data_IF_477137425353
#
_entry.id   IF_477137425353
#
_cell.length_a   1.000
_cell.length_b   1.000
_cell.length_c   1.000
_cell.angle_alpha   90.00
_cell.angle_beta   90.00
_cell.angle_gamma   90.00
#
_symmetry.space_group_name_H-M   'P 1'
#
loop_
_entity.id
_entity.type
_entity.pdbx_description
1 polymer ?
#
# COMPACT_ATOMS: atom_id res chain seq x y z
N UNK A 1 -60.63 -45.55 65.84
CA UNK A 1 -61.21 -44.32 65.05
C UNK A 1 -59.90 -43.87 64.40
N UNK A 2 -59.40 -43.99 63.54
CA UNK A 2 -57.62 -43.39 62.71
C UNK A 2 -58.66 -42.56 61.93
N UNK A 3 -58.73 -40.97 61.87
CA UNK A 3 -58.97 -40.02 61.19
C UNK A 3 -57.30 -39.87 60.42
N UNK A 4 -57.65 -40.13 58.99
CA UNK A 4 -57.28 -40.24 57.54
C UNK A 4 -56.57 -38.38 57.68
N UNK A 5 -55.76 -37.93 57.20
CA UNK A 5 -55.01 -36.79 57.19
C UNK A 5 -56.02 -36.48 56.18
N UNK A 6 -56.06 -34.91 55.62
CA UNK A 6 -56.63 -34.46 54.68
C UNK A 6 -55.45 -34.24 53.37
N UNK A 7 -56.32 -34.60 52.29
CA UNK A 7 -55.70 -34.14 50.92
C UNK A 7 -55.04 -32.98 50.89
N UNK A 8 -54.09 -32.67 50.29
CA UNK A 8 -53.42 -31.39 49.87
C UNK A 8 -52.31 -30.58 50.35
N UNK A 9 -51.93 -30.74 51.53
CA UNK A 9 -50.80 -30.12 52.01
C UNK A 9 -49.22 -30.54 51.52
N UNK A 10 -48.80 -28.46 51.47
CA UNK A 10 -47.78 -28.55 50.21
C UNK A 10 -46.51 -30.00 50.75
N UNK A 11 -46.38 -30.77 50.20
CA UNK A 11 -45.13 -31.25 50.57
C UNK A 11 -43.42 -30.45 50.78
N UNK A 12 -43.61 -30.30 51.92
CA UNK A 12 -41.91 -29.94 52.23
C UNK A 12 -40.82 -30.50 52.45
N UNK A 13 -39.99 -30.09 51.12
CA UNK A 13 -39.11 -30.59 50.47
C UNK A 13 -38.75 -30.71 48.85
N UNK A 14 -39.80 -30.30 48.10
CA UNK A 14 -39.09 -29.74 46.95
C UNK A 14 -39.05 -28.46 45.90
N UNK A 15 -37.78 -27.93 46.87
CA UNK A 15 -37.12 -27.00 45.99
C UNK A 15 -37.00 -27.16 44.95
N UNK A 16 -37.98 -27.01 44.07
CA UNK A 16 -37.90 -26.24 42.39
C UNK A 16 -36.92 -25.33 42.28
N UNK A 17 -35.65 -26.02 42.15
CA UNK A 17 -34.76 -25.20 41.75
C UNK A 17 -35.08 -24.81 40.15
N UNK A 18 -35.94 -23.60 39.97
CA UNK A 18 -35.96 -23.05 38.76
C UNK A 18 -34.71 -23.56 37.73
N UNK A 19 -34.81 -24.02 36.75
CA UNK A 19 -33.14 -24.11 35.96
C UNK A 19 -33.94 -22.71 35.40
N UNK A 20 -32.54 -21.71 35.51
CA UNK A 20 -33.06 -20.50 34.25
C UNK A 20 -32.85 -21.57 32.57
N UNK A 21 -34.19 -21.32 32.18
CA UNK A 21 -34.67 -22.00 31.24
C UNK A 21 -32.97 -22.21 30.53
N UNK A 22 -32.28 -23.17 30.44
CA UNK A 22 -31.94 -23.39 28.99
C UNK A 22 -32.40 -23.74 27.77
N UNK A 23 -31.73 -22.04 27.19
CA UNK A 23 -32.61 -22.20 25.71
C UNK A 23 -32.04 -23.28 24.96
N UNK A 24 -32.91 -24.61 24.73
CA UNK A 24 -32.47 -25.09 23.90
C UNK A 24 -32.46 -24.98 22.66
N UNK A 25 -31.64 -24.36 21.97
CA UNK A 25 -31.45 -23.86 20.68
C UNK A 25 -31.78 -25.30 19.44
N UNK A 26 -32.36 -25.80 19.53
CA UNK A 26 -32.59 -26.66 18.58
C UNK A 26 -32.61 -26.34 17.43
N UNK A 27 -31.19 -26.64 16.45
CA UNK A 27 -30.43 -26.18 15.53
C UNK A 27 -31.07 -27.41 14.73
N UNK A 28 -32.48 -26.90 13.97
CA UNK A 28 -33.03 -27.81 12.84
C UNK A 28 -31.72 -28.28 12.05
N UNK A 29 -31.57 -29.26 11.04
CA UNK A 29 -30.64 -29.94 10.36
C UNK A 29 -30.74 -29.24 9.04
N UNK A 30 -31.84 -28.48 8.76
CA UNK A 30 -32.28 -27.49 8.27
C UNK A 30 -31.08 -26.01 8.33
N UNK A 31 -30.91 -25.37 8.98
CA UNK A 31 -30.54 -24.34 9.81
C UNK A 31 -28.94 -24.60 9.43
N UNK A 32 -28.41 -25.83 10.07
CA UNK A 32 -27.14 -26.10 9.79
C UNK A 32 -26.37 -26.74 8.57
N UNK A 33 -27.72 -26.99 7.82
CA UNK A 33 -27.15 -26.98 6.41
C UNK A 33 -27.35 -25.47 5.50
N UNK A 34 -28.00 -24.92 6.21
CA UNK A 34 -27.68 -23.44 4.96
C UNK A 34 -26.57 -22.48 6.24
N UNK A 35 -26.68 -22.63 7.06
CA UNK A 35 -25.03 -22.05 7.20
C UNK A 35 -23.68 -22.58 6.64
N UNK A 36 -23.75 -23.82 6.51
CA UNK A 36 -22.58 -24.46 6.19
C UNK A 36 -22.45 -24.31 4.60
N UNK A 37 -23.69 -23.75 4.19
CA UNK A 37 -23.70 -23.79 2.71
C UNK A 37 -23.53 -22.36 2.15
N UNK A 38 -24.04 -20.90 3.52
CA UNK A 38 -23.58 -19.51 3.06
C UNK A 38 -21.96 -19.66 3.97
N UNK A 39 -21.75 -20.38 4.58
CA UNK A 39 -20.04 -20.75 5.01
C UNK A 39 -19.12 -20.28 3.52
N UNK A 40 -19.17 -21.84 2.73
CA UNK A 40 -18.86 -22.61 1.53
C UNK A 40 -19.12 -21.28 0.71
N UNK A 41 -19.88 -20.73 0.42
CA UNK A 41 -20.62 -19.79 -0.78
C UNK A 41 -19.34 -18.56 -0.53
N UNK A 42 -19.45 -17.80 1.07
CA UNK A 42 -18.47 -16.80 1.45
C UNK A 42 -17.32 -17.28 1.47
N UNK A 43 -16.79 -18.58 1.65
CA UNK A 43 -15.42 -18.94 1.54
C UNK A 43 -14.99 -18.70 0.40
N UNK A 44 -15.85 -19.69 -0.92
CA UNK A 44 -15.29 -19.28 -2.39
C UNK A 44 -15.17 -17.83 -2.86
N UNK A 45 -16.17 -16.57 -2.60
CA UNK A 45 -16.59 -15.77 -2.64
C UNK A 45 -15.11 -15.11 -2.14
N UNK A 46 -14.23 -15.23 -1.05
CA UNK A 46 -13.27 -14.65 -0.26
C UNK A 46 -11.86 -14.77 -0.91
N UNK A 47 -11.94 -16.33 -1.16
CA UNK A 47 -10.83 -16.63 -2.05
C UNK A 47 -10.39 -15.97 -3.48
N UNK A 48 -11.86 -15.77 -4.49
CA UNK A 48 -12.07 -15.12 -5.48
C UNK A 48 -11.38 -13.78 -5.54
N UNK A 49 -11.91 -13.08 -4.69
CA UNK A 49 -11.74 -12.00 -3.85
C UNK A 49 -10.23 -11.63 -3.67
N UNK A 50 -9.67 -12.51 -3.06
CA UNK A 50 -8.04 -12.24 -2.61
C UNK A 50 -7.62 -12.35 -3.86
N UNK A 51 -7.60 -13.60 -4.71
CA UNK A 51 -7.01 -14.01 -5.88
C UNK A 51 -6.64 -12.68 -6.70
N UNK A 52 -8.39 -11.68 -7.35
CA UNK A 52 -8.72 -10.45 -7.52
C UNK A 52 -7.70 -9.93 -7.43
N UNK A 53 -7.36 -8.74 -6.09
CA UNK A 53 -7.16 -8.22 -5.52
C UNK A 53 -5.40 -8.76 -5.27
N UNK A 54 -4.62 -9.79 -5.36
CA UNK A 54 -3.78 -9.89 -5.98
C UNK A 54 -2.89 -10.26 -6.99
N UNK A 55 -3.67 -10.34 -8.27
CA UNK A 55 -3.71 -10.35 -9.28
C UNK A 55 -3.64 -8.66 -9.43
N UNK A 56 -4.64 -7.95 -9.19
CA UNK A 56 -4.20 -6.56 -9.71
C UNK A 56 -2.93 -5.77 -8.63
N UNK A 57 -2.53 -6.36 -7.35
CA UNK A 57 -1.36 -5.42 -6.48
C UNK A 57 -0.35 -5.61 -7.44
N UNK A 58 -0.29 -7.31 -8.29
CA UNK A 58 0.59 -7.84 -8.90
C UNK A 58 1.39 -6.60 -10.14
N UNK A 59 0.50 -6.08 -10.84
CA UNK A 59 0.13 -5.00 -11.45
C UNK A 59 1.00 -4.08 -11.17
N UNK A 60 0.04 -3.26 -10.01
CA UNK A 60 0.48 -2.15 -9.19
C UNK A 60 1.96 -2.05 -9.22
N UNK A 61 1.99 -3.44 -8.48
CA UNK A 61 4.14 -3.31 -7.70
C UNK A 61 4.77 -3.30 -8.99
N UNK A 62 4.28 -3.79 -10.25
CA UNK A 62 5.27 -4.31 -11.35
C UNK A 62 5.58 -2.65 -12.09
N UNK A 63 4.34 -1.82 -11.51
CA UNK A 63 4.72 -0.23 -12.32
C UNK A 63 5.03 0.26 -11.15
N UNK A 64 5.11 0.33 -10.20
CA UNK A 64 5.60 0.77 -8.89
C UNK A 64 7.47 0.03 -9.03
N UNK A 65 7.92 -0.54 -9.66
CA UNK A 65 9.18 -1.10 -10.15
C UNK A 65 9.58 -2.00 -8.96
N UNK A 66 8.16 -2.99 -7.76
CA UNK A 66 8.80 -3.44 -6.78
C UNK A 66 9.12 -5.23 -7.59
N UNK A 67 10.30 -5.31 -7.10
CA UNK A 67 11.08 -7.18 -7.69
C UNK A 67 10.16 -8.30 -6.86
N UNK A 68 9.89 -8.95 -7.51
CA UNK A 68 9.05 -10.20 -7.73
C UNK A 68 7.51 -9.94 -7.05
N UNK A 69 6.93 -10.77 -8.07
CA UNK A 69 5.37 -10.75 -8.21
C UNK A 69 4.88 -11.61 -7.55
N UNK A 70 5.73 -12.55 -6.28
CA UNK A 70 5.00 -13.51 -5.56
C UNK A 70 4.56 -12.66 -4.53
N UNK A 71 5.24 -11.21 -4.29
CA UNK A 71 5.08 -10.59 -2.84
C UNK A 71 3.27 -9.88 -2.93
N UNK A 72 2.93 -10.31 -4.48
CA UNK A 72 1.65 -9.50 -4.42
C UNK A 72 0.21 -10.92 -3.65
N UNK A 73 0.95 -12.18 -3.58
CA UNK A 73 0.53 -12.85 -3.39
C UNK A 73 0.25 -13.34 -1.77
N UNK A 74 1.69 -13.23 -0.91
CA UNK A 74 1.68 -13.35 0.59
C UNK A 74 0.67 -12.36 1.36
N UNK A 75 -0.48 -12.79 1.85
CA UNK A 75 -1.27 -12.21 2.63
C UNK A 75 -0.71 -11.58 3.82
N UNK A 76 -1.22 -10.37 4.28
CA UNK A 76 -0.23 -8.89 4.85
C UNK A 76 0.22 -8.58 4.73
N UNK A 77 1.54 -9.07 3.95
CA UNK A 77 2.78 -8.44 3.56
C UNK A 77 2.79 -7.79 1.98
N UNK A 78 1.48 -8.06 1.43
CA UNK A 78 0.94 -7.07 0.08
C UNK A 78 0.62 -6.11 0.59
N UNK A 79 -0.44 -6.17 1.39
CA UNK A 79 -1.00 -4.76 2.10
C UNK A 79 0.18 -3.91 2.81
N UNK A 80 0.97 -4.04 3.28
CA UNK A 80 2.20 -3.43 3.83
C UNK A 80 3.18 -2.78 2.96
N UNK A 81 3.61 -3.92 1.38
CA UNK A 81 3.98 -2.94 0.34
C UNK A 81 2.74 -1.59 0.05
N UNK A 82 2.08 -1.66 0.12
CA UNK A 82 0.67 -1.10 -0.53
C UNK A 82 0.88 0.34 -0.32
N UNK A 83 1.05 -0.08 1.50
CA UNK A 83 0.96 1.20 2.45
C UNK A 83 2.16 2.09 1.94
N UNK A 84 3.43 1.05 2.09
CA UNK A 84 4.61 1.54 1.92
C UNK A 84 4.73 2.61 1.10
N UNK A 85 3.86 1.99 -0.41
CA UNK A 85 4.14 2.62 -1.65
C UNK A 85 3.39 4.29 -1.21
N UNK A 86 2.56 4.17 -0.47
CA UNK A 86 1.79 5.36 0.08
C UNK A 86 2.74 5.73 0.94
N UNK A 87 3.79 6.07 0.72
CA UNK A 87 4.79 6.58 1.55
C UNK A 87 4.54 6.75 3.09
N UNK A 88 3.58 5.65 3.81
CA UNK A 88 3.00 5.11 4.76
C UNK A 88 3.88 4.39 5.53
N UNK A 89 4.18 4.13 6.88
CA UNK A 89 4.96 3.45 7.60
C UNK A 89 4.30 2.29 7.84
N UNK A 90 4.12 0.54 7.20
CA UNK A 90 3.86 -0.57 7.18
C UNK A 90 3.66 -0.80 8.77
N UNK A 91 4.73 -0.58 9.80
CA UNK A 91 4.38 -0.58 10.78
C UNK A 91 3.40 -0.23 11.89
N UNK A 92 2.75 0.93 11.56
CA UNK A 92 1.72 1.26 11.77
C UNK A 92 0.15 0.74 11.51
N UNK A 93 0.45 0.11 10.49
CA UNK A 93 -0.80 -0.16 9.90
C UNK A 93 -0.55 -1.94 10.95
N UNK A 94 0.52 -2.34 11.21
CA UNK A 94 0.16 -3.86 12.11
C UNK A 94 0.07 -3.65 13.35
N UNK A 95 0.60 -2.08 13.74
CA UNK A 95 0.42 -1.97 14.87
C UNK A 95 -1.55 -1.47 15.32
N UNK A 96 -2.08 -1.03 14.38
CA UNK A 96 -3.37 -1.31 14.58
C UNK A 96 -4.23 -1.81 14.34
N UNK A 97 -4.24 -3.28 13.45
CA UNK A 97 -4.18 -4.28 13.65
C UNK A 97 -4.28 -5.19 14.32
N UNK A 98 -2.80 -4.69 15.02
CA UNK A 98 -2.97 -6.04 16.44
C UNK A 98 -3.46 -5.43 17.68
N UNK A 99 -3.69 -4.13 17.64
CA UNK A 99 -4.35 -3.55 18.33
C UNK A 99 -6.03 -3.36 18.57
N UNK A 100 -6.50 -3.56 17.10
CA UNK A 100 -7.79 -3.93 17.10
C UNK A 100 -8.03 -5.69 17.39
N UNK A 101 -7.51 -6.41 17.32
CA UNK A 101 -7.18 -7.79 17.57
C UNK A 101 -7.58 -7.99 19.26
N UNK A 102 -6.21 -7.38 19.93
CA UNK A 102 -6.04 -7.16 21.42
C UNK A 102 -7.49 -6.79 22.00
N UNK A 103 -7.83 -5.75 21.62
CA UNK A 103 -8.76 -4.65 22.32
C UNK A 103 -10.57 -4.95 21.56
N UNK A 104 -10.35 -6.08 20.43
CA UNK A 104 -11.74 -6.23 20.03
C UNK A 104 -12.75 -6.56 20.66
N UNK A 105 -12.23 -7.33 21.94
CA UNK A 105 -13.48 -7.51 23.01
C UNK A 105 -13.71 -6.14 23.69
N UNK A 106 -13.47 -4.81 23.53
CA UNK A 106 -14.16 -3.68 24.08
C UNK A 106 -14.59 -3.04 23.44
N UNK A 107 -16.13 -2.94 23.63
CA UNK A 107 -16.50 -2.12 22.88
C UNK A 107 -16.52 -0.38 22.03
N UNK A 108 -16.72 -0.40 21.38
CA UNK A 108 -16.25 1.08 20.46
C UNK A 108 -14.63 0.83 20.50
N UNK A 109 -13.74 0.54 21.45
CA UNK A 109 -12.84 0.59 21.30
C UNK A 109 -11.75 -0.37 20.35
N UNK A 110 -12.10 -1.44 19.95
CA UNK A 110 -11.92 -2.41 19.07
C UNK A 110 -12.62 -1.58 17.44
N UNK A 111 -13.38 -1.47 17.62
CA UNK A 111 -13.51 -0.24 16.11
C UNK A 111 -13.18 0.72 15.55
N UNK A 112 -12.62 1.58 16.95
CA UNK A 112 -11.87 2.73 16.76
C UNK A 112 -10.63 2.29 16.25
N UNK A 113 -10.18 1.34 16.31
CA UNK A 113 -8.88 0.72 15.63
C UNK A 113 -8.89 0.19 14.31
N UNK A 114 -10.39 -0.02 13.96
CA UNK A 114 -10.14 -0.79 12.67
C UNK A 114 -11.10 0.25 11.51
N UNK A 115 -11.47 1.11 11.78
CA UNK A 115 -11.80 2.34 11.77
C UNK A 115 -10.11 3.19 11.29
N UNK A 116 -9.37 3.32 11.99
CA UNK A 116 -7.50 3.84 11.97
C UNK A 116 -7.16 3.13 11.02
N UNK A 117 -7.35 2.10 10.83
CA UNK A 117 -6.38 1.26 9.93
C UNK A 117 -7.29 1.38 8.65
N UNK A 118 -8.70 1.69 8.48
CA UNK A 118 -9.19 1.53 7.32
C UNK A 118 -8.69 3.11 6.42
N UNK A 119 -8.77 4.37 7.52
CA UNK A 119 -9.03 5.66 6.92
C UNK A 119 -7.31 5.78 6.48
N UNK A 120 -6.11 4.94 7.40
CA UNK A 120 -4.64 4.64 7.25
C UNK A 120 -4.90 4.20 5.42
N UNK A 121 -5.86 2.96 5.36
CA UNK A 121 -5.63 2.30 3.52
C UNK A 121 -5.81 3.11 2.85
N UNK A 122 -7.14 4.00 3.05
CA UNK A 122 -7.44 5.46 2.60
C UNK A 122 -6.19 6.11 2.22
N UNK A 123 -5.65 6.62 2.95
CA UNK A 123 -4.53 7.37 2.88
C UNK A 123 -3.26 7.09 2.17
N UNK A 124 -3.33 5.79 2.02
CA UNK A 124 -1.98 4.78 1.19
C UNK A 124 -2.85 4.60 -0.13
N UNK A 125 -3.78 4.72 -0.48
CA UNK A 125 -4.59 4.21 -1.88
C UNK A 125 -4.45 5.79 -2.34
N UNK A 126 -4.73 6.53 -1.64
CA UNK A 126 -4.58 8.21 -2.58
C UNK A 126 -3.50 8.20 -2.93
N UNK A 127 -1.99 8.24 -2.03
CA UNK A 127 -1.30 8.42 -2.75
C UNK A 127 -0.47 7.76 -3.81
N UNK A 128 -0.94 6.57 -3.72
CA UNK A 128 -0.77 5.31 -4.74
C UNK A 128 -1.23 6.16 -6.12
N UNK A 129 -2.45 6.84 -5.89
CA UNK A 129 -3.63 7.08 -7.09
C UNK A 129 -2.71 8.17 -7.52
N UNK A 130 -2.31 9.37 -6.58
CA UNK A 130 -1.09 10.55 -6.81
C UNK A 130 -0.58 10.09 -7.72
N UNK A 131 1.05 8.87 -7.11
CA UNK A 131 2.13 8.67 -8.40
C UNK A 131 1.41 7.93 -9.55
N UNK A 132 0.48 7.17 -9.56
CA UNK A 132 -0.40 6.59 -10.94
C UNK A 132 -1.03 7.94 -11.83
N UNK A 133 -0.66 9.26 -11.19
CA UNK A 133 -1.22 10.17 -12.31
C UNK A 133 -2.69 10.35 -11.82
N UNK A 134 -3.56 10.04 -10.48
CA UNK A 134 -4.98 10.06 -10.52
C UNK A 134 -5.08 11.20 -9.77
N UNK A 135 -6.51 12.01 -9.96
CA UNK A 135 -6.49 12.83 -9.11
C UNK A 135 -7.27 12.43 -8.02
N UNK A 136 -7.24 13.32 -6.62
CA UNK A 136 -7.93 13.08 -5.80
C UNK A 136 -8.72 12.37 -5.42
N UNK A 137 -10.36 12.78 -6.41
CA UNK A 137 -11.25 12.47 -6.56
C UNK A 137 -11.40 11.22 -6.49
N UNK A 138 -10.34 10.36 -7.23
CA UNK A 138 -10.36 8.64 -7.50
C UNK A 138 -10.51 7.97 -6.39
N UNK A 139 -9.72 8.67 -5.23
CA UNK A 139 -9.53 7.78 -3.67
C UNK A 139 -11.31 7.76 -3.37
N UNK A 140 -12.12 8.51 -3.69
CA UNK A 140 -13.25 7.72 -3.66
C UNK A 140 -13.82 6.48 -3.85
N UNK A 141 -13.37 5.96 -5.43
CA UNK A 141 -14.03 4.99 -5.66
C UNK A 141 -12.92 3.77 -4.70
N UNK A 142 -12.16 4.08 -4.56
CA UNK A 142 -11.33 2.83 -3.75
C UNK A 142 -12.21 2.72 -2.05
N UNK A 143 -13.16 4.02 -1.49
CA UNK A 143 -13.82 3.99 -0.29
C UNK A 143 -14.82 2.86 -0.18
N UNK A 144 -15.22 2.93 -1.62
CA UNK A 144 -16.88 2.22 -1.94
C UNK A 144 -16.50 1.03 -2.63
N UNK A 145 -15.60 1.55 -3.64
CA UNK A 145 -15.03 -0.58 -4.52
C UNK A 145 -13.68 -0.04 -4.70
N UNK A 146 -13.13 -0.64 -3.64
CA UNK A 146 -11.62 -0.63 -3.71
C UNK A 146 -11.04 -2.24 -4.71
N UNK A 147 -11.84 -2.66 -4.86
CA UNK A 147 -11.33 -4.31 -6.01
C UNK A 147 -11.74 -3.71 -7.05
N UNK A 148 -12.39 -2.48 -7.38
CA UNK A 148 -12.41 -1.88 -8.83
C UNK A 148 -11.58 -0.61 -9.09
N UNK A 149 -11.28 -0.02 -8.40
CA UNK A 149 -10.43 0.96 -8.23
C UNK A 149 -8.96 -0.09 -8.29
N UNK A 150 -8.51 -0.72 -7.81
CA UNK A 150 -7.55 -1.96 -7.72
C UNK A 150 -7.42 -2.03 -9.09
N UNK A 151 -8.25 -2.96 -9.87
CA UNK A 151 -8.39 -3.12 -11.29
C UNK A 151 -7.92 -2.17 -12.27
N UNK A 152 -8.59 -1.04 -12.19
CA UNK A 152 -8.65 0.07 -13.10
C UNK A 152 -7.16 0.35 -12.96
N UNK A 153 -6.66 0.83 -11.92
CA UNK A 153 -5.08 1.09 -11.78
C UNK A 153 -4.33 -0.10 -12.33
N UNK A 154 -4.28 -1.26 -12.14
CA UNK A 154 -3.75 -2.30 -12.24
C UNK A 154 -3.87 -2.31 -14.31
N UNK A 155 -4.20 -1.97 -14.66
CA UNK A 155 -4.78 -2.27 -16.38
C UNK A 155 -4.80 -1.17 -17.10
N UNK A 156 -5.04 0.10 -16.18
CA UNK A 156 -4.69 1.13 -17.29
C UNK A 156 -3.78 1.64 -17.77
N UNK A 157 -3.49 2.68 -18.70
CA UNK A 157 -1.86 3.27 -19.24
C UNK A 157 -1.22 3.94 -18.21
N UNK A 158 -1.92 4.47 -16.70
CA UNK A 158 -1.21 4.82 -15.92
C UNK A 158 0.54 4.67 -15.52
N UNK A 159 1.26 5.46 -15.41
CA UNK A 159 2.79 5.42 -15.46
C UNK A 159 3.09 5.53 -14.07
N UNK A 160 3.95 5.02 -13.40
CA UNK A 160 4.51 5.40 -11.84
C UNK A 160 5.56 6.49 -11.82
N UNK A 161 4.70 7.56 -11.08
CA UNK A 161 5.76 8.84 -10.82
C UNK A 161 5.97 8.77 -9.82
N UNK A 162 7.38 9.22 -9.45
CA UNK A 162 7.86 9.27 -7.71
C UNK A 162 7.99 10.75 -8.07
N UNK A 163 8.22 11.79 -8.40
CA UNK A 163 8.27 13.40 -9.04
C UNK A 163 7.03 13.73 -8.67
N UNK A 164 6.08 13.31 -7.30
CA UNK A 164 5.35 14.49 -7.24
C UNK A 164 5.32 14.69 -5.86
N UNK A 165 4.70 15.75 -5.50
CA UNK A 165 5.29 16.67 -4.03
C UNK A 165 5.07 15.91 -2.94
N UNK A 166 5.90 16.17 -1.73
CA UNK A 166 5.92 15.68 -0.55
C UNK A 166 4.06 15.06 0.09
N UNK A 167 4.52 14.00 0.43
CA UNK A 167 3.07 13.57 0.93
C UNK A 167 2.65 14.30 2.38
N UNK A 168 1.58 14.57 2.73
CA UNK A 168 1.63 15.34 4.23
C UNK A 168 2.35 15.60 5.49
N UNK A 169 2.41 13.86 5.37
CA UNK A 169 2.84 13.27 6.31
C UNK A 169 4.12 12.64 6.31
N UNK A 170 4.89 13.42 5.56
CA UNK A 170 6.32 13.31 4.84
C UNK A 170 7.50 13.53 5.95
N UNK A 171 7.16 14.61 6.49
CA UNK A 171 8.16 15.17 8.08
C UNK A 171 7.44 14.48 9.37
N UNK A 172 6.57 13.68 9.11
CA UNK A 172 5.92 13.58 10.76
C UNK A 172 6.32 11.55 11.02
N UNK A 173 5.80 10.86 11.94
CA UNK A 173 5.92 9.94 12.57
C UNK A 173 5.45 8.64 11.37
N UNK A 174 4.13 9.19 10.98
CA UNK A 174 3.68 8.44 9.87
C UNK A 174 4.09 8.00 8.47
N UNK A 175 5.22 8.63 8.46
CA UNK A 175 6.39 8.93 7.10
C UNK A 175 6.79 7.14 7.19
N UNK A 176 6.98 6.50 6.11
CA UNK A 176 8.18 5.31 5.74
C UNK A 176 9.62 5.86 5.88
N UNK A 177 10.14 5.51 6.46
CA UNK A 177 11.73 5.50 6.75
C UNK A 177 12.24 4.13 6.95
N UNK A 178 11.78 2.86 6.46
CA UNK A 178 12.24 1.86 6.03
C UNK A 178 12.81 1.89 4.46
N UNK A 179 13.27 0.70 4.95
CA UNK A 179 14.05 -0.25 3.32
C UNK A 179 13.78 -1.17 3.79
N UNK A 180 13.38 -1.44 2.49
CA UNK A 180 13.15 -2.83 2.14
C UNK A 180 13.88 -3.82 0.64
N UNK A 181 14.12 -4.76 0.99
CA UNK A 181 15.02 -4.82 -0.22
C UNK A 181 13.70 -5.47 -1.57
N UNK A 182 14.07 -4.96 -2.70
CA UNK A 182 13.28 -5.56 -3.74
C UNK A 182 12.01 -4.50 -3.49
N UNK A 183 12.05 -3.21 -3.30
CA UNK A 183 10.46 -2.58 -2.87
C UNK A 183 11.75 -1.42 -3.02
N UNK A 184 11.41 -0.45 -4.23
CA UNK A 184 12.25 0.87 -5.00
C UNK A 184 12.17 1.97 -3.68
N UNK A 185 12.91 2.95 -3.34
CA UNK A 185 12.38 3.86 -2.38
C UNK A 185 11.42 4.87 -3.17
N UNK A 186 10.53 5.83 -2.62
CA UNK A 186 9.28 5.80 -2.81
C UNK A 186 9.83 7.64 -2.82
N UNK A 187 11.32 7.74 -2.30
CA UNK A 187 11.54 10.02 -2.30
C UNK A 187 12.31 9.18 -3.77
N UNK A 188 11.89 10.27 -4.77
CA UNK A 188 12.74 10.69 -5.72
C UNK A 188 14.60 11.12 -5.40
N UNK A 189 15.36 10.78 -6.25
CA UNK A 189 16.38 11.41 -6.16
C UNK A 189 16.30 12.87 -6.42
N UNK A 190 17.41 12.80 -5.35
CA UNK A 190 17.16 14.19 -5.02
C UNK A 190 16.10 15.27 -4.09
N UNK A 191 14.91 14.76 -3.56
CA UNK A 191 14.09 14.71 -2.89
C UNK A 191 12.65 14.69 -3.64
N UNK A 192 11.87 15.51 -2.85
CA UNK A 192 10.58 15.60 -3.49
C UNK A 192 10.64 16.90 -3.49
N UNK A 193 9.75 17.17 -4.64
CA UNK A 193 9.59 18.56 -5.86
C UNK A 193 8.47 19.57 -4.07
N UNK A 194 9.10 20.81 -5.02
CA UNK A 194 8.46 21.66 -3.28
C UNK A 194 7.20 21.97 -3.63
N UNK A 195 6.70 21.52 -2.38
CA UNK A 195 4.93 21.79 -2.35
C UNK A 195 4.91 23.37 -2.25
N UNK A 196 3.98 23.70 -3.45
CA UNK A 196 3.89 25.55 -3.18
C UNK A 196 3.08 25.66 -1.95
N UNK A 197 2.25 24.72 -1.61
CA UNK A 197 1.21 25.26 -0.26
C UNK A 197 2.30 25.32 1.55
N UNK A 198 2.85 24.12 1.02
CA UNK A 198 3.84 23.90 2.85
C UNK A 198 5.17 24.40 2.61
N UNK A 199 5.31 25.18 1.27
CA UNK A 199 7.13 26.05 1.27
C UNK A 199 6.75 26.99 0.57
N UNK A 200 6.44 28.30 1.57
CA UNK A 200 6.54 29.96 0.91
C UNK A 200 7.93 29.89 0.29
N UNK A 201 8.06 30.05 -1.19
CA UNK A 201 9.41 30.28 -1.51
C UNK A 201 9.35 29.08 -2.61
N UNK A 202 9.80 28.96 -3.82
CA UNK A 202 10.10 28.02 -4.51
C UNK A 202 11.46 27.82 -4.75
N UNK A 203 12.11 26.64 -4.89
CA UNK A 203 13.03 26.48 -5.18
C UNK A 203 13.60 26.27 -6.53
N UNK A 204 15.05 26.70 -7.01
CA UNK A 204 15.03 26.78 -8.46
C UNK A 204 14.91 25.74 -9.20
N UNK A 205 14.04 25.88 -10.04
CA UNK A 205 13.09 24.85 -11.05
C UNK A 205 11.41 24.30 -10.94
N UNK A 206 10.92 25.39 -10.44
CA UNK A 206 9.80 25.46 -10.37
C UNK A 206 9.09 26.66 -11.64
N UNK A 207 8.53 25.82 -12.66
CA UNK A 207 8.11 26.66 -13.64
C UNK A 207 6.66 27.20 -12.97
N UNK A 208 6.04 28.01 -12.98
CA UNK A 208 4.55 28.15 -13.07
C UNK A 208 3.95 28.21 -14.28
N UNK A 209 2.82 27.41 -14.29
CA UNK A 209 1.95 28.14 -15.53
C UNK A 209 1.87 28.91 -15.91
N UNK A 210 1.80 28.60 -17.79
CA UNK A 210 2.20 30.07 -18.43
C UNK A 210 1.20 30.94 -18.25
N UNK A 211 1.38 31.97 -17.41
CA UNK A 211 0.01 32.97 -17.10
C UNK A 211 0.32 33.68 -15.45
N UNK A 212 1.00 33.18 -14.95
CA UNK A 212 1.62 33.73 -13.41
C UNK A 212 2.23 34.49 -13.44
N UNK A 213 3.03 35.76 -12.91
CA UNK A 213 3.72 36.81 -12.33
C UNK A 213 5.02 35.85 -11.46
N UNK A 214 5.94 35.37 -12.17
CA UNK A 214 7.06 35.03 -10.70
C UNK A 214 6.91 36.11 -9.91
N UNK A 215 6.76 35.47 -8.69
CA UNK A 215 7.27 36.17 -7.57
C UNK A 215 8.48 37.02 -7.42
N UNK A 216 8.83 38.08 -6.85
CA UNK A 216 10.46 38.83 -6.44
C UNK A 216 11.02 37.71 -6.50
N UNK A 217 12.45 37.44 -6.46
CA UNK A 217 13.35 36.93 -5.90
C UNK A 217 13.65 37.39 -4.39
N UNK A 218 13.95 36.48 -3.55
CA UNK A 218 14.19 36.51 -2.40
C UNK A 218 15.88 36.74 -2.46
N UNK A 219 16.62 37.30 -1.80
CA UNK A 219 18.20 38.17 -1.32
C UNK A 219 18.25 36.30 -0.91
N UNK A 220 19.24 35.82 -1.58
CA UNK A 220 19.83 34.52 -1.09
C UNK A 220 20.22 34.84 0.03
N UNK A 221 20.09 33.92 0.91
CA UNK A 221 20.86 33.92 2.28
C UNK A 221 22.41 33.32 2.34
N UNK A 222 23.12 34.75 3.12
CA UNK A 222 24.35 33.93 3.00
C UNK A 222 24.89 32.31 3.07
N UNK A 223 25.36 32.16 2.08
CA UNK A 223 25.89 30.55 1.95
C UNK A 223 27.17 30.70 3.93
N UNK A 224 26.72 29.93 4.52
CA UNK A 224 28.01 29.39 5.76
C UNK A 224 29.21 29.12 4.68
N UNK A 225 30.43 29.24 5.34
CA UNK A 225 31.82 29.41 4.58
C UNK A 225 31.92 27.78 4.19
N UNK A 226 32.54 27.65 3.01
CA UNK A 226 32.96 26.22 2.84
C UNK A 226 34.39 25.62 3.66
N UNK A 227 33.86 24.24 4.74
CA UNK A 227 35.01 23.78 5.21
C UNK A 227 35.68 23.48 4.91
N UNK A 228 36.96 23.55 5.05
CA UNK A 228 38.54 23.34 4.20
C UNK A 228 38.27 21.81 3.33
N UNK A 229 38.05 21.56 2.37
CA UNK A 229 38.58 20.40 1.96
C UNK A 229 39.54 19.53 2.63
N UNK A 230 39.50 18.31 2.41
CA UNK A 230 41.01 17.65 3.22
C UNK A 230 41.74 17.53 1.97
N UNK A 231 42.99 17.74 2.47
CA UNK A 231 44.05 17.22 1.26
C UNK A 231 43.44 16.26 0.18
N UNK A 232 43.61 16.07 -1.07
CA UNK A 232 43.54 14.90 -1.78
C UNK A 232 44.32 13.58 -1.62
N UNK A 233 44.02 12.88 -1.38
CA UNK A 233 44.84 11.28 -1.37
C UNK A 233 45.58 11.27 -2.56
N UNK A 234 46.90 11.00 -2.29
CA UNK A 234 47.73 10.60 -3.96
C UNK A 234 46.88 9.85 -4.62
N UNK A 235 46.80 9.95 -5.88
CA UNK A 235 46.23 9.16 -6.66
C UNK A 235 47.22 8.05 -7.05
N UNK A 236 46.64 6.90 -7.28
CA UNK A 236 47.77 5.70 -7.61
C UNK A 236 48.09 6.35 -8.91
N UNK A 237 49.09 4.95 -9.37
CA UNK A 237 49.93 5.32 -10.94
C UNK A 237 49.01 4.57 -11.76
N UNK A 238 48.74 5.76 -12.91
CA UNK A 238 47.75 5.09 -14.02
C UNK A 238 48.42 3.77 -14.77
N UNK A 239 47.69 2.54 -14.38
CA UNK A 239 47.93 1.62 -15.26
C UNK A 239 47.93 1.79 -16.72
N UNK A 240 48.84 1.38 -17.22
CA UNK A 240 48.85 1.50 -18.62
C UNK A 240 47.88 0.25 -19.16
N UNK A 241 46.60 0.66 -19.75
CA UNK A 241 45.63 -0.42 -20.23
C UNK A 241 46.28 -0.81 -21.38
N UNK A 242 46.72 -1.80 -22.17
CA UNK A 242 47.08 -2.42 -23.53
C UNK A 242 45.88 -2.22 -24.37
N UNK A 243 46.32 -1.39 -25.47
CA UNK A 243 45.85 -1.07 -26.79
C UNK A 243 44.45 -2.19 -27.01
N UNK A 244 43.62 -1.81 -27.37
CA UNK A 244 42.55 -2.43 -27.50
C UNK A 244 41.97 -2.91 -29.10
N UNK A 245 41.75 -3.97 -29.29
CA UNK A 245 41.89 -4.53 -30.86
C UNK A 245 40.87 -3.92 -31.76
N UNK A 246 41.77 -3.66 -32.54
CA UNK A 246 40.92 -2.93 -33.75
C UNK A 246 39.66 -3.90 -34.47
N UNK A 247 38.48 -3.41 -34.60
CA UNK A 247 37.41 -3.90 -35.23
C UNK A 247 38.17 -4.46 -36.68
N UNK A 248 37.37 -5.40 -36.92
CA UNK A 248 37.47 -6.13 -38.39
C UNK A 248 36.67 -5.16 -39.18
N UNK A 249 37.62 -4.50 -40.06
CA UNK A 249 37.22 -3.79 -41.49
C UNK A 249 36.04 -4.52 -42.17
N UNK A 250 35.16 -4.24 -42.10
CA UNK A 250 34.01 -4.56 -43.02
C UNK A 250 34.13 -3.80 -44.76
N UNK A 251 34.62 -4.56 -45.33
CA UNK A 251 35.27 -4.14 -46.87
C UNK A 251 33.16 -4.32 -47.59
N UNK A 252 32.86 -2.91 -48.30
CA UNK A 252 31.41 -3.18 -48.68
C UNK A 252 31.14 -4.28 -49.53
N UNK A 253 30.05 -5.36 -49.96
CA UNK A 253 29.98 -5.78 -51.08
C UNK A 253 30.25 -5.16 -52.27
N UNK A 254 30.77 -5.48 -53.20
CA UNK A 254 31.01 -4.94 -54.46
C UNK A 254 29.77 -5.12 -55.65
N UNK A 255 29.12 -3.91 -55.85
CA UNK A 255 27.68 -4.10 -56.94
C UNK A 255 27.73 -4.87 -57.66
N UNK A 256 26.54 -5.44 -58.03
CA UNK A 256 26.50 -6.02 -59.32
C UNK A 256 26.41 -5.62 -60.55
N UNK A 257 27.46 -6.45 -61.59
CA UNK A 257 27.61 -6.03 -63.02
C UNK A 257 26.68 -5.87 -63.58
N UNK A 258 26.09 -4.95 -64.83
CA UNK A 258 24.93 -4.95 -65.73
C UNK A 258 25.02 -5.72 -66.66
N UNK A 259 23.73 -6.42 -66.93
CA UNK A 259 24.06 -7.48 -68.21
C UNK A 259 24.42 -6.66 -69.28
N UNK A 260 25.14 -7.88 -69.94
CA UNK A 260 25.39 -8.08 -71.39
C UNK A 260 24.17 -8.07 -72.17
N UNK A 261 23.98 -6.99 -72.99
CA UNK A 261 23.10 -6.84 -74.23
C UNK A 261 23.88 -7.79 -75.16
N UNK A 262 22.97 -8.78 -75.83
CA UNK A 262 23.41 -9.67 -77.37
C UNK A 262 21.49 -9.86 -77.55
#
# INVERSE_FOLDING_TARGET
MALDPPPGGPKLGEVSVETFGSVDYYYNGGDVAFFFIFAVFWFIFAIAGYVLTSLFLMKIFGKAGVQGKWRAWVPIYNTLIFVKLGDLSPWWLLGLWGASIVLGWIPLIGQLFILAAAVYMILAAWRVGVKLQKEVVWVILFVFLSIVWLGINAFDKSRWNTAVPAAPWAGNFLADKTTWSGVPSQVPTGGYPANPVTQPGYPAGYQPPAGTPAPPAQPAAPQPPAAPQPPAAPQPPASTQPPAPEPPSTEPPAAPEPPKQS
#
